data_IF_160602687280
#
_entry.id   IF_160602687280
#
_cell.length_a   1.000
_cell.length_b   1.000
_cell.length_c   1.000
_cell.angle_alpha   90.00
_cell.angle_beta   90.00
_cell.angle_gamma   90.00
#
_symmetry.space_group_name_H-M   'P 1'
#
loop_
_entity.id
_entity.type
_entity.pdbx_description
1 polymer ?
#
# COMPACT_ATOMS: atom_id res chain seq x y z
N UNK A 1 -6.05 -1.16 13.31
CA UNK A 1 -7.24 -0.75 12.92
C UNK A 1 -6.95 -2.28 12.12
N UNK A 2 -8.72 -2.88 12.06
CA UNK A 2 -9.26 -4.03 11.29
C UNK A 2 -9.89 -3.72 9.68
N UNK A 3 -9.31 -4.02 8.79
CA UNK A 3 -9.27 -3.66 7.71
C UNK A 3 -9.86 -4.88 6.77
N UNK A 4 -11.09 -4.14 5.93
CA UNK A 4 -11.77 -5.13 5.15
C UNK A 4 -11.83 -5.15 3.29
N UNK A 5 -11.28 -5.36 2.82
CA UNK A 5 -10.97 -4.70 1.07
C UNK A 5 -12.27 -5.02 0.27
N UNK A 6 -12.45 -4.04 -0.38
CA UNK A 6 -13.94 -3.93 -0.97
C UNK A 6 -14.05 -5.39 -2.07
N UNK A 7 -15.14 -6.10 -1.41
CA UNK A 7 -15.89 -7.61 -1.73
C UNK A 7 -16.03 -7.52 -3.27
N UNK A 8 -15.96 -8.77 -3.87
CA UNK A 8 -16.10 -8.81 -5.29
C UNK A 8 -15.26 -8.32 -6.36
N UNK A 9 -15.62 -7.50 -7.52
CA UNK A 9 -14.79 -7.10 -8.43
C UNK A 9 -14.79 -5.64 -8.06
N UNK A 10 -13.17 -5.65 -7.62
CA UNK A 10 -12.44 -3.94 -7.16
C UNK A 10 -11.18 -3.77 -7.98
N UNK A 11 -11.35 -4.34 -9.39
CA UNK A 11 -10.27 -4.22 -10.39
C UNK A 11 -10.12 -2.57 -10.68
N UNK A 12 -8.59 -2.22 -10.68
CA UNK A 12 -8.45 -1.19 -10.39
C UNK A 12 -9.25 -0.53 -9.50
N UNK A 13 -9.32 -0.53 -7.89
CA UNK A 13 -9.75 0.14 -6.93
C UNK A 13 -8.09 0.09 -6.23
N UNK A 14 -7.54 0.74 -5.13
CA UNK A 14 -6.57 0.74 -4.32
C UNK A 14 -7.16 1.18 -2.87
N UNK A 15 -7.40 -0.15 -1.67
CA UNK A 15 -7.46 0.33 -0.50
C UNK A 15 -6.35 0.25 0.33
N UNK A 16 -5.33 2.11 0.27
CA UNK A 16 -4.72 2.41 1.23
C UNK A 16 -4.67 2.81 2.36
N UNK A 17 -3.69 2.14 3.32
CA UNK A 17 -3.51 2.23 4.90
C UNK A 17 -2.18 2.96 4.90
N UNK A 18 -2.23 4.40 5.39
CA UNK A 18 -0.56 4.70 5.32
C UNK A 18 -0.21 5.74 6.84
N UNK A 19 0.89 6.20 6.57
CA UNK A 19 1.58 6.50 7.72
C UNK A 19 2.56 7.78 6.77
N UNK A 20 1.84 8.95 6.98
CA UNK A 20 2.99 10.08 6.20
C UNK A 20 2.94 11.19 6.71
N UNK A 21 4.84 11.43 7.54
CA UNK A 21 5.25 12.65 7.60
C UNK A 21 4.47 13.82 7.15
N UNK A 22 4.53 15.38 8.16
CA UNK A 22 3.98 16.25 7.17
C UNK A 22 5.26 17.12 6.72
N UNK A 23 5.35 17.85 5.62
CA UNK A 23 6.50 18.87 5.45
C UNK A 23 6.80 18.44 3.70
N UNK A 24 7.47 18.93 3.23
CA UNK A 24 8.43 19.25 2.12
C UNK A 24 9.13 17.90 1.76
N UNK A 25 9.41 17.23 2.80
CA UNK A 25 10.53 16.20 2.78
C UNK A 25 10.00 15.08 3.81
N UNK A 26 8.97 14.32 3.34
CA UNK A 26 7.88 13.47 4.28
C UNK A 26 8.88 11.99 4.27
N UNK A 27 8.74 11.05 5.35
CA UNK A 27 8.54 10.07 5.10
C UNK A 27 7.20 9.12 5.07
N UNK A 28 7.10 7.69 4.25
CA UNK A 28 5.86 7.48 4.31
C UNK A 28 5.98 5.82 4.32
N UNK A 29 5.17 5.27 4.91
CA UNK A 29 4.67 3.86 5.08
C UNK A 29 3.40 3.41 4.54
N UNK A 30 3.25 2.65 2.97
CA UNK A 30 2.09 2.44 2.66
C UNK A 30 1.70 0.93 2.97
N UNK A 31 0.38 0.73 3.37
CA UNK A 31 0.03 -0.90 2.81
C UNK A 31 -1.02 -0.17 1.99
N UNK A 32 -1.36 -0.74 0.69
CA UNK A 32 -1.98 -0.97 -0.37
C UNK A 32 -3.07 -1.78 -0.49
N UNK A 33 -4.13 -2.44 -0.39
CA UNK A 33 -5.11 -3.37 -1.05
C UNK A 33 -5.13 -3.09 -2.43
N UNK A 34 -5.16 -3.89 -3.49
CA UNK A 34 -4.52 -3.41 -4.98
C UNK A 34 -5.95 -4.61 -4.99
N UNK A 35 -7.28 -4.05 -5.91
CA UNK A 35 -8.46 -4.28 -5.88
C UNK A 35 -8.24 -5.36 -7.03
N UNK A 36 -8.96 -6.58 -7.20
CA UNK A 36 -8.75 -7.60 -7.88
C UNK A 36 -10.09 -7.87 -9.30
N UNK A 37 -10.09 -9.28 -9.32
CA UNK A 37 -11.35 -9.53 -9.99
C UNK A 37 -12.20 -10.55 -9.29
N UNK A 38 -13.60 -11.07 -9.21
CA UNK A 38 -14.24 -11.66 -8.70
C UNK A 38 -13.48 -13.06 -8.04
N UNK A 39 -12.71 -13.76 -7.08
CA UNK A 39 -12.72 -14.99 -6.86
C UNK A 39 -10.97 -15.02 -7.32
N UNK A 40 -10.39 -14.15 -7.29
CA UNK A 40 -8.66 -13.95 -7.28
C UNK A 40 -8.55 -13.91 -5.84
N UNK A 41 -7.12 -13.67 -5.82
CA UNK A 41 -6.29 -13.40 -4.47
C UNK A 41 -6.40 -11.90 -4.39
N UNK A 42 -6.16 -10.91 -3.11
CA UNK A 42 -5.32 -9.81 -3.11
C UNK A 42 -4.34 -9.76 -3.26
N UNK A 43 -3.20 -8.70 -3.84
CA UNK A 43 -1.87 -8.21 -3.52
C UNK A 43 -2.36 -7.19 -2.56
N UNK A 44 -1.49 -7.56 -1.19
CA UNK A 44 -0.84 -6.48 -0.23
C UNK A 44 0.83 -6.00 -0.73
N UNK A 45 0.23 -4.87 -1.17
CA UNK A 45 1.61 -4.50 -1.87
C UNK A 45 1.90 -2.97 -0.51
N UNK A 46 3.62 -3.18 -0.35
CA UNK A 46 3.80 -2.58 1.58
C UNK A 46 5.04 -1.38 0.51
N UNK A 47 4.98 -0.30 0.98
CA UNK A 47 6.01 0.47 0.43
C UNK A 47 6.66 1.52 1.52
N UNK A 48 7.93 1.54 2.16
CA UNK A 48 8.22 2.25 2.38
C UNK A 48 9.50 3.52 2.17
N UNK A 49 9.08 4.84 2.21
CA UNK A 49 9.75 5.86 1.66
C UNK A 49 10.03 6.79 2.21
N UNK A 50 11.53 7.15 2.55
CA UNK A 50 12.05 7.52 3.12
C UNK A 50 13.05 9.20 2.38
N UNK A 51 12.75 10.29 3.26
CA UNK A 51 13.32 11.83 2.20
C UNK A 51 14.95 11.43 3.41
N UNK A 52 15.87 11.39 2.80
CA UNK A 52 17.09 11.37 3.28
C UNK A 52 18.05 12.74 3.00
N UNK A 53 18.76 13.08 3.51
CA UNK A 53 19.87 13.90 3.93
C UNK A 53 20.22 14.80 2.19
N UNK A 54 20.51 15.66 1.98
CA UNK A 54 20.75 16.73 0.74
C UNK A 54 19.64 16.33 -0.93
N UNK A 55 18.27 16.29 -0.34
CA UNK A 55 17.55 16.02 -1.23
C UNK A 55 17.15 14.27 -1.83
N UNK A 56 17.87 13.39 -1.66
CA UNK A 56 18.30 12.20 -1.23
C UNK A 56 16.75 11.40 -1.28
N UNK A 57 15.84 10.66 -2.14
CA UNK A 57 15.47 9.65 -1.39
C UNK A 57 15.04 8.30 -1.96
N UNK A 58 15.10 7.56 -0.28
CA UNK A 58 15.30 5.70 -0.63
C UNK A 58 13.48 5.23 -0.64
N UNK A 59 13.56 4.28 -1.14
CA UNK A 59 12.19 3.89 -1.59
C UNK A 59 12.24 2.14 -1.57
N UNK A 60 11.65 1.36 -0.65
CA UNK A 60 11.37 -0.01 -0.81
C UNK A 60 10.02 -0.65 -0.90
N UNK A 61 10.18 -1.70 -1.83
CA UNK A 61 8.65 -2.00 -1.90
C UNK A 61 8.31 -3.81 -1.86
N UNK A 62 7.63 -3.91 -1.20
CA UNK A 62 7.35 -5.64 -1.38
C UNK A 62 5.67 -5.87 -1.85
N UNK A 63 5.53 -7.02 -2.51
CA UNK A 63 4.44 -7.51 -2.57
C UNK A 63 4.00 -8.83 -2.17
N UNK A 64 3.02 -8.89 -1.56
CA UNK A 64 2.59 -10.19 -0.75
C UNK A 64 0.99 -10.74 -1.39
N UNK A 65 1.04 -11.90 -2.24
CA UNK A 65 -0.23 -12.49 -2.38
C UNK A 65 -1.15 -13.02 -0.80
N UNK A 66 -2.58 -12.18 -0.89
CA UNK A 66 -3.02 -12.32 0.00
C UNK A 66 -4.57 -12.73 0.15
N UNK A 67 -4.25 -14.46 0.61
CA UNK A 67 -5.49 -15.01 0.67
C UNK A 67 -6.59 -14.47 1.53
N UNK A 68 -7.35 -14.14 0.96
CA UNK A 68 -8.87 -13.47 2.83
C UNK A 68 -9.39 -15.03 2.15
N UNK A 69 -9.07 -15.83 3.38
CA UNK A 69 -10.54 -17.13 3.51
C UNK A 69 -11.66 -16.06 4.28
#
# INVERSE_FOLDING_TARGET
MKLKPVPGNSAGTVTAYYLSSQGPTHNEIDFDFLGILSGDSYILHSNLSLSLSLSLSLSLSVSLLFWAK
#
